data_IF_446217473660
#
_entry.id   IF_446217473660
#
_cell.length_a   1.000
_cell.length_b   1.000
_cell.length_c   1.000
_cell.angle_alpha   90.00
_cell.angle_beta   90.00
_cell.angle_gamma   90.00
#
_symmetry.space_group_name_H-M   'P 1'
#
loop_
_entity.id
_entity.type
_entity.pdbx_description
1 polymer ?
#
# COMPACT_ATOMS: atom_id res chain seq x y z
N UNK A 1 27.92 -23.86 1.52
CA UNK A 1 26.90 -22.49 1.20
C UNK A 1 27.33 -21.64 -0.18
N UNK A 2 26.22 -22.28 -0.86
CA UNK A 2 26.38 -21.62 -2.87
C UNK A 2 26.06 -20.25 -2.47
N UNK A 3 27.12 -18.69 -2.42
CA UNK A 3 26.08 -17.79 -2.15
C UNK A 3 25.66 -17.51 -3.69
N UNK A 4 24.17 -17.37 -3.31
CA UNK A 4 23.19 -17.07 -4.69
C UNK A 4 23.45 -15.78 -5.04
N UNK A 5 24.06 -15.01 -5.92
CA UNK A 5 24.07 -13.84 -6.01
C UNK A 5 22.76 -13.55 -7.01
N UNK A 6 22.33 -12.50 -6.49
CA UNK A 6 20.91 -12.15 -7.60
C UNK A 6 21.56 -10.72 -7.81
N UNK A 7 21.06 -10.57 -9.34
CA UNK A 7 21.87 -9.77 -9.76
C UNK A 7 20.30 -9.26 -10.76
N UNK A 8 19.88 -7.92 -10.52
CA UNK A 8 18.91 -6.84 -10.97
C UNK A 8 19.67 -5.53 -11.23
N UNK A 9 18.85 -5.07 -12.34
CA UNK A 9 19.24 -3.41 -12.57
C UNK A 9 17.83 -2.95 -12.39
N UNK A 10 17.76 -1.88 -10.88
CA UNK A 10 16.92 -1.54 -10.28
C UNK A 10 16.90 -0.01 -11.46
N UNK A 11 15.22 0.34 -11.23
CA UNK A 11 14.95 1.66 -12.39
C UNK A 11 14.34 1.95 -11.51
N UNK A 12 14.28 3.24 -10.86
CA UNK A 12 13.14 4.49 -10.54
C UNK A 12 12.81 5.39 -10.96
N UNK A 13 12.31 6.04 -12.00
CA UNK A 13 12.39 7.19 -11.73
C UNK A 13 11.31 8.54 -11.43
N UNK A 14 11.32 9.02 -10.74
CA UNK A 14 10.07 9.72 -10.51
C UNK A 14 10.29 11.66 -11.00
N UNK A 15 9.22 12.03 -11.53
CA UNK A 15 9.22 13.34 -12.02
C UNK A 15 8.37 13.85 -11.56
N UNK A 16 8.70 15.38 -11.49
CA UNK A 16 7.24 16.56 -11.09
C UNK A 16 7.37 17.36 -12.00
N UNK A 17 6.31 17.95 -12.44
CA UNK A 17 6.17 18.75 -13.65
C UNK A 17 5.05 19.57 -12.72
N UNK A 18 5.20 20.99 -13.34
CA UNK A 18 4.10 22.07 -12.81
C UNK A 18 3.87 22.97 -13.87
N UNK A 19 2.25 22.78 -13.79
CA UNK A 19 2.13 24.43 -15.47
C UNK A 19 1.05 24.95 -14.51
N UNK A 20 -0.13 24.34 -14.52
CA UNK A 20 -1.25 24.65 -13.45
C UNK A 20 -1.60 23.80 -12.17
N UNK A 21 -1.18 22.58 -11.80
CA UNK A 21 -1.40 21.55 -11.18
C UNK A 21 0.28 20.98 -11.07
N UNK A 22 0.41 20.68 -9.82
CA UNK A 22 1.70 19.39 -9.81
C UNK A 22 0.94 18.52 -10.57
N UNK A 23 1.88 17.54 -11.33
CA UNK A 23 1.71 16.28 -11.62
C UNK A 23 3.05 15.62 -11.40
N UNK A 24 2.87 13.99 -10.94
CA UNK A 24 4.43 13.05 -10.17
C UNK A 24 3.70 11.98 -11.12
N UNK A 25 4.73 11.52 -12.11
CA UNK A 25 5.10 10.67 -13.20
C UNK A 25 5.95 9.98 -12.20
N UNK A 26 5.78 8.42 -11.83
CA UNK A 26 6.51 7.33 -12.02
C UNK A 26 6.35 6.35 -12.58
N UNK A 27 7.97 5.90 -12.91
CA UNK A 27 8.56 4.84 -13.93
C UNK A 27 9.70 3.80 -12.78
N UNK A 28 9.04 2.45 -13.07
CA UNK A 28 9.78 1.98 -12.19
C UNK A 28 9.42 0.35 -13.00
N UNK A 29 10.42 -0.75 -12.63
CA UNK A 29 10.46 -2.22 -13.15
C UNK A 29 10.43 -3.01 -12.12
N UNK A 30 9.88 -2.36 -10.61
CA UNK A 30 9.48 -3.24 -10.15
C UNK A 30 10.32 -4.26 -8.61
N UNK A 31 11.75 -4.80 -9.46
CA UNK A 31 12.87 -5.31 -8.30
C UNK A 31 13.30 -4.50 -7.00
N UNK A 32 12.98 -4.99 -5.90
CA UNK A 32 13.96 -4.44 -4.77
C UNK A 32 15.36 -4.12 -5.26
N UNK A 33 16.05 -3.79 -3.51
CA UNK A 33 17.16 -3.26 -3.66
C UNK A 33 18.16 -4.63 -3.08
N UNK A 34 17.39 -5.83 -3.39
CA UNK A 34 18.07 -6.87 -1.78
C UNK A 34 17.38 -7.99 -2.67
N UNK A 35 18.27 -8.86 -2.32
CA UNK A 35 17.82 -10.60 -2.53
C UNK A 35 16.58 -11.14 -2.33
N UNK A 36 16.11 -10.94 -2.55
CA UNK A 36 14.32 -11.63 -1.98
C UNK A 36 14.74 -13.00 -1.20
N UNK A 37 14.34 -13.85 -0.86
CA UNK A 37 13.71 -15.03 -0.70
C UNK A 37 12.80 -15.91 -1.15
N UNK A 38 13.15 -15.75 -2.81
CA UNK A 38 11.96 -16.18 -2.94
C UNK A 38 12.61 -17.85 -4.48
N UNK A 39 11.60 -18.63 -4.42
CA UNK A 39 12.23 -19.76 -5.65
C UNK A 39 11.94 -19.30 -6.88
N UNK A 40 10.99 -18.12 -7.12
CA UNK A 40 10.76 -17.45 -8.67
C UNK A 40 12.00 -16.63 -9.04
N UNK A 41 12.06 -16.53 -10.25
CA UNK A 41 13.18 -15.54 -10.73
C UNK A 41 12.21 -14.41 -10.64
N UNK A 42 12.27 -13.16 -9.98
CA UNK A 42 11.47 -12.07 -10.67
C UNK A 42 11.45 -11.42 -11.76
N UNK A 43 10.75 -10.75 -12.58
CA UNK A 43 10.19 -10.42 -13.69
C UNK A 43 9.98 -9.03 -13.61
N UNK A 44 10.61 -8.21 -14.11
CA UNK A 44 10.66 -6.59 -14.50
C UNK A 44 9.44 -6.37 -15.24
N UNK A 45 9.01 -5.63 -14.64
CA UNK A 45 7.67 -5.07 -14.83
C UNK A 45 7.92 -3.41 -16.15
N UNK A 46 6.84 -2.99 -16.22
CA UNK A 46 6.96 -1.79 -17.16
C UNK A 46 6.15 -0.82 -16.29
N UNK A 47 6.19 -0.38 -15.03
CA UNK A 47 4.63 0.38 -14.76
C UNK A 47 5.47 1.89 -15.06
N UNK A 48 4.68 2.88 -15.52
CA UNK A 48 4.36 4.06 -16.00
C UNK A 48 3.32 4.85 -16.09
N UNK A 49 3.25 5.86 -14.92
CA UNK A 49 1.48 6.36 -14.83
C UNK A 49 1.88 7.81 -14.45
N UNK A 50 1.12 9.14 -14.91
CA UNK A 50 1.57 9.46 -14.34
C UNK A 50 0.03 10.48 -13.95
N UNK A 51 0.25 11.20 -12.51
CA UNK A 51 -1.09 11.64 -12.00
C UNK A 51 -1.15 13.53 -11.10
N UNK A 52 -2.52 14.16 -11.07
CA UNK A 52 -2.35 14.60 -10.09
C UNK A 52 -1.29 14.11 -8.77
N UNK A 53 -0.24 15.23 -8.18
CA UNK A 53 0.31 15.21 -7.34
C UNK A 53 -0.60 15.66 -5.89
N UNK A 54 -1.06 14.35 -5.13
CA UNK A 54 -1.94 14.91 -3.60
C UNK A 54 -3.32 15.71 -4.12
N UNK A 55 -4.09 15.71 -4.82
CA UNK A 55 -5.41 16.41 -5.35
C UNK A 55 -6.07 16.72 -4.23
N UNK A 56 -6.94 17.75 -4.37
CA UNK A 56 -7.70 18.28 -3.33
C UNK A 56 -9.12 17.25 -3.14
N UNK A 57 -9.35 16.67 -2.21
CA UNK A 57 -10.41 16.04 -2.11
C UNK A 57 -11.02 16.75 -1.21
N UNK A 58 -12.58 16.55 -0.62
CA UNK A 58 -13.16 16.62 0.20
C UNK A 58 -14.03 16.08 1.18
N UNK A 59 -14.01 15.96 2.44
CA UNK A 59 -14.45 14.69 3.29
C UNK A 59 -15.88 14.51 3.61
N UNK A 60 -16.87 15.71 2.99
CA UNK A 60 -18.11 15.66 2.58
C UNK A 60 -18.77 15.29 1.30
N UNK A 61 -17.62 15.09 -0.09
CA UNK A 61 -17.95 14.41 -0.87
C UNK A 61 -16.95 13.28 -1.30
N UNK A 62 -17.25 12.01 -0.49
CA UNK A 62 -16.37 11.06 -0.25
C UNK A 62 -16.22 10.27 -1.53
N UNK A 63 -15.48 10.05 -2.55
CA UNK A 63 -15.28 9.11 -3.46
C UNK A 63 -15.83 7.96 -3.25
N UNK A 64 -15.93 6.98 -1.81
CA UNK A 64 -16.39 6.09 -1.59
C UNK A 64 -17.33 6.03 -0.34
N UNK A 65 -18.73 6.10 -0.86
CA UNK A 65 -19.28 6.05 0.12
C UNK A 65 -20.68 4.90 0.35
N UNK A 66 -20.01 3.62 0.72
CA UNK A 66 -20.83 2.62 1.02
C UNK A 66 -21.74 2.66 1.98
N UNK A 67 -23.19 2.40 2.15
CA UNK A 67 -24.60 2.48 2.74
C UNK A 67 -24.48 0.98 3.41
N UNK A 68 -24.05 0.42 2.92
CA UNK A 68 -24.26 -1.24 3.37
C UNK A 68 -22.70 -1.95 3.53
N UNK A 69 -23.16 -2.80 4.30
CA UNK A 69 -22.11 -4.12 4.91
C UNK A 69 -21.15 -4.38 3.13
N UNK A 70 -22.69 -4.81 2.32
CA UNK A 70 -22.19 -5.44 1.25
C UNK A 70 -21.35 -4.46 0.10
N UNK A 71 -22.02 -3.21 0.44
CA UNK A 71 -21.10 -2.02 -0.41
C UNK A 71 -19.71 -1.84 0.10
N UNK A 72 -19.80 -1.88 1.25
CA UNK A 72 -18.10 -1.81 1.75
C UNK A 72 -17.40 -2.77 1.42
N UNK A 73 -17.79 -4.75 1.61
CA UNK A 73 -16.87 -5.47 0.96
C UNK A 73 -16.82 -5.38 -0.52
N UNK A 74 -17.66 -5.06 -1.56
CA UNK A 74 -17.46 -5.31 -2.85
C UNK A 74 -16.50 -4.06 -3.52
N UNK A 75 -15.96 -2.63 -2.15
CA UNK A 75 -14.73 -1.72 -2.11
C UNK A 75 -13.80 -2.37 -1.55
N UNK A 76 -14.05 -2.52 -0.63
CA UNK A 76 -12.65 -3.17 -0.03
C UNK A 76 -12.25 -4.52 0.38
N UNK A 77 -13.17 -5.47 -0.12
CA UNK A 77 -12.86 -6.51 -0.19
C UNK A 77 -13.11 -7.18 -1.62
N UNK A 78 -12.43 -6.87 -2.77
CA UNK A 78 -11.92 -6.38 -4.01
C UNK A 78 -10.78 -6.51 -4.58
N UNK A 79 -10.18 -7.59 -5.03
CA UNK A 79 -8.49 -7.13 -5.53
C UNK A 79 -8.78 -6.33 -6.41
N UNK A 80 -9.53 -6.22 -7.26
CA UNK A 80 -9.72 -5.25 -8.68
C UNK A 80 -10.16 -3.96 -8.46
N UNK A 81 -10.29 -3.58 -6.68
CA UNK A 81 -10.68 -2.14 -6.12
C UNK A 81 -9.85 -1.05 -6.93
N UNK A 82 -8.54 -1.44 -6.90
CA UNK A 82 -7.89 -0.46 -7.60
C UNK A 82 -7.55 -0.06 -9.07
N UNK A 83 -9.11 -0.66 -9.84
CA UNK A 83 -8.92 0.04 -11.22
C UNK A 83 -9.50 0.78 -11.56
N UNK A 84 -10.25 1.33 -10.85
CA UNK A 84 -11.04 2.77 -10.85
C UNK A 84 -10.42 3.85 -10.31
N UNK A 85 -9.41 4.82 -11.11
CA UNK A 85 -8.32 5.48 -10.02
C UNK A 85 -9.66 6.84 -9.99
N UNK A 86 -10.08 7.94 -8.96
CA UNK A 86 -10.47 8.70 -9.21
C UNK A 86 -10.38 9.70 -10.18
N UNK A 87 -11.31 10.57 -11.09
CA UNK A 87 -10.75 11.52 -12.28
C UNK A 87 -10.27 12.92 -11.40
N UNK A 88 -10.22 13.10 -10.76
CA UNK A 88 -9.53 14.20 -9.43
C UNK A 88 -7.78 13.53 -10.18
N UNK A 89 -7.36 13.14 -9.82
CA UNK A 89 -6.52 12.43 -10.20
C UNK A 89 -5.47 12.36 -11.43
N UNK A 90 -6.37 12.89 -12.54
CA UNK A 90 -5.64 13.01 -13.63
C UNK A 90 -5.16 11.44 -14.35
N UNK A 91 -5.39 10.48 -14.03
CA UNK A 91 -4.55 9.62 -13.83
C UNK A 91 -4.08 9.12 -16.04
N UNK A 92 -2.84 8.70 -15.87
CA UNK A 92 -2.74 8.92 -17.23
C UNK A 92 -1.56 7.41 -17.26
N UNK A 93 -1.90 6.18 -17.74
CA UNK A 93 -0.90 5.33 -17.94
C UNK A 93 -0.57 5.33 -19.76
N UNK A 94 1.18 5.01 -19.60
CA UNK A 94 1.99 5.10 -20.58
C UNK A 94 2.42 3.73 -20.28
N UNK A 95 2.19 2.67 -19.81
CA UNK A 95 2.58 1.31 -19.77
C UNK A 95 1.99 0.57 -20.90
N UNK A 96 3.12 0.18 -21.80
CA UNK A 96 2.51 -0.89 -22.89
C UNK A 96 2.17 -1.93 -23.10
N UNK A 97 2.03 -2.46 -21.74
CA UNK A 97 1.98 -4.17 -21.48
C UNK A 97 1.34 -4.35 -19.67
N UNK A 98 -0.27 -4.20 -19.66
CA UNK A 98 -0.57 -4.92 -18.46
C UNK A 98 -1.51 -4.14 -17.61
N UNK A 99 -2.93 -4.61 -17.07
CA UNK A 99 -3.84 -4.10 -16.53
C UNK A 99 -3.17 -4.09 -15.28
N UNK A 100 -3.11 -2.72 -14.74
CA UNK A 100 -2.82 -2.09 -13.36
C UNK A 100 -3.88 -2.13 -12.37
N UNK A 101 -4.90 -3.25 -12.68
CA UNK A 101 -6.19 -3.32 -12.00
C UNK A 101 -6.12 -3.42 -10.44
N UNK A 102 -4.57 -4.00 -10.29
CA UNK A 102 -4.57 -4.30 -8.63
C UNK A 102 -3.57 -3.20 -7.82
N UNK A 103 -3.01 -2.56 -8.64
CA UNK A 103 -1.75 -1.84 -8.50
C UNK A 103 -2.63 -0.39 -7.78
N UNK A 104 -1.80 -0.34 -6.13
CA UNK A 104 -2.07 0.71 -5.26
C UNK A 104 -1.40 1.81 -5.18
N UNK A 105 -0.25 1.51 -5.88
CA UNK A 105 0.88 2.37 -5.67
C UNK A 105 2.25 1.72 -6.01
N UNK A 106 3.13 2.89 -5.57
CA UNK A 106 4.57 2.77 -5.83
C UNK A 106 5.58 2.74 -4.42
N UNK A 107 6.12 2.03 -3.74
CA UNK A 107 6.91 2.42 -2.95
C UNK A 107 8.40 3.34 -2.59
N UNK A 108 8.84 3.98 -2.43
CA UNK A 108 9.97 4.50 -2.19
C UNK A 108 11.48 3.43 -2.66
N UNK A 109 11.32 2.50 -2.83
CA UNK A 109 12.26 1.53 -3.54
C UNK A 109 12.01 0.94 -4.82
N UNK A 110 10.79 1.91 -5.18
CA UNK A 110 10.40 1.06 -6.90
C UNK A 110 9.42 0.03 -6.72
N UNK A 111 9.51 -0.74 -5.74
CA UNK A 111 8.85 -2.18 -5.94
C UNK A 111 6.95 -1.55 -5.70
N UNK A 112 6.15 -2.22 -6.40
CA UNK A 112 4.75 -2.54 -6.44
C UNK A 112 4.13 -2.83 -4.88
N UNK A 113 3.36 -1.39 -4.80
CA UNK A 113 2.11 -1.90 -3.55
C UNK A 113 1.04 -2.35 -4.55
N UNK A 114 0.60 -3.19 -4.36
CA UNK A 114 -0.17 -4.00 -5.38
C UNK A 114 -1.40 -4.20 -3.79
N UNK A 115 -2.76 -4.14 -4.25
CA UNK A 115 -3.91 -4.00 -3.38
C UNK A 115 -4.13 -5.33 -2.31
N UNK A 116 -4.83 -4.76 -1.39
CA UNK A 116 -4.40 -5.04 0.08
C UNK A 116 -5.22 -6.91 0.44
N UNK A 117 -5.80 -6.95 -0.94
CA UNK A 117 -6.15 -8.38 -1.30
C UNK A 117 -5.62 -9.49 -1.99
N UNK A 118 -5.73 -10.59 -1.29
CA UNK A 118 -5.07 -12.06 -2.43
C UNK A 118 -6.12 -12.16 -3.44
N UNK A 119 -5.55 -12.79 -4.24
CA UNK A 119 -6.36 -13.33 -5.76
C UNK A 119 -7.61 -14.05 -5.39
N UNK A 120 -8.43 -14.58 -4.25
CA UNK A 120 -9.01 -14.70 -3.63
C UNK A 120 -9.99 -13.62 -2.98
N UNK A 121 -9.91 -12.43 -3.37
CA UNK A 121 -10.30 -11.58 -2.24
C UNK A 121 -10.87 -11.39 -1.20
N UNK A 122 -9.48 -11.91 0.09
CA UNK A 122 -9.30 -11.67 1.15
C UNK A 122 -8.35 -11.32 1.71
N UNK A 123 -8.03 -10.69 2.87
CA UNK A 123 -6.88 -10.42 3.29
C UNK A 123 -5.96 -11.55 3.35
N UNK A 124 -4.57 -11.49 2.79
CA UNK A 124 -3.77 -12.51 2.28
C UNK A 124 -2.64 -12.64 3.83
N UNK A 125 -3.13 -11.73 4.88
CA UNK A 125 -2.17 -12.38 6.31
C UNK A 125 -3.22 -12.81 7.41
N UNK A 126 -4.29 -12.17 7.32
CA UNK A 126 -5.45 -12.70 8.51
C UNK A 126 -6.65 -12.86 7.54
N UNK A 127 -6.82 -14.09 6.35
CA UNK A 127 -7.86 -14.06 5.76
C UNK A 127 -8.89 -14.67 6.66
N UNK A 128 -10.10 -14.36 6.22
CA UNK A 128 -11.63 -15.12 6.87
C UNK A 128 -12.01 -16.27 5.65
N UNK A 129 -12.33 -17.64 6.39
CA UNK A 129 -12.56 -19.35 5.91
C UNK A 129 -11.59 -19.65 5.81
N UNK A 130 -11.24 -20.78 5.28
CA UNK A 130 -10.29 -21.65 5.26
C UNK A 130 -9.45 -21.22 4.14
N UNK A 131 -8.91 -20.36 3.94
CA UNK A 131 -7.63 -19.86 3.22
C UNK A 131 -6.32 -20.05 4.28
N UNK A 132 -5.36 -19.83 3.62
CA UNK A 132 -4.23 -20.00 4.01
C UNK A 132 -3.01 -18.44 4.33
N UNK A 133 -2.97 -18.16 5.04
CA UNK A 133 -1.99 -16.93 5.12
C UNK A 133 -0.94 -17.25 3.62
N UNK A 134 -0.68 -16.26 2.99
CA UNK A 134 0.21 -15.90 1.84
C UNK A 134 1.59 -16.00 2.60
N UNK A 135 2.78 -16.29 1.85
CA UNK A 135 4.10 -16.30 2.68
C UNK A 135 4.09 -15.13 1.90
N UNK A 136 5.70 -14.62 3.12
CA UNK A 136 6.04 -13.24 2.62
C UNK A 136 7.65 -13.56 3.49
N UNK A 137 8.66 -12.78 2.77
CA UNK A 137 10.05 -12.91 3.16
C UNK A 137 9.71 -12.08 4.56
N UNK A 138 10.84 -11.72 4.88
CA UNK A 138 11.49 -10.55 6.18
C UNK A 138 10.88 -9.44 5.48
N UNK A 139 10.60 -8.90 4.29
CA UNK A 139 10.30 -7.40 3.89
C UNK A 139 9.08 -7.55 3.66
N UNK A 140 8.16 -8.35 3.93
CA UNK A 140 7.25 -8.58 4.10
C UNK A 140 6.10 -8.61 2.17
N UNK A 141 7.18 -9.08 1.31
CA UNK A 141 6.95 -9.14 0.26
C UNK A 141 7.25 -10.79 -0.37
N UNK A 142 6.61 -10.99 -1.36
CA UNK A 142 6.56 -12.15 -2.71
C UNK A 142 6.56 -11.80 -4.17
N UNK A 143 6.75 -12.99 -4.97
CA UNK A 143 6.53 -12.58 -6.78
C UNK A 143 4.49 -12.52 -6.69
N UNK A 144 4.48 -11.97 -7.23
CA UNK A 144 2.98 -12.16 -7.65
C UNK A 144 2.85 -13.85 -8.84
N UNK A 145 1.75 -15.00 -8.25
CA UNK A 145 2.11 -16.16 -8.95
C UNK A 145 2.07 -16.41 -10.51
N UNK A 146 1.29 -15.09 -11.12
CA UNK A 146 0.92 -14.97 -12.23
C UNK A 146 2.20 -14.25 -13.31
N UNK A 147 2.37 -13.16 -12.72
CA UNK A 147 3.53 -12.44 -13.14
C UNK A 147 4.93 -12.64 -12.95
N UNK A 148 5.15 -13.36 -11.79
CA UNK A 148 6.27 -12.62 -10.53
C UNK A 148 6.86 -11.78 -10.74
N UNK A 149 6.16 -11.14 -10.71
CA UNK A 149 6.36 -8.96 -10.08
C UNK A 149 6.50 -9.33 -8.82
N UNK A 150 7.28 -8.77 -8.09
CA UNK A 150 7.43 -8.57 -6.44
C UNK A 150 7.13 -7.07 -6.29
N UNK A 151 6.13 -7.62 -5.29
CA UNK A 151 5.42 -6.59 -4.44
C UNK A 151 4.90 -6.28 -2.92
N UNK A 152 4.16 -5.70 -2.34
CA UNK A 152 3.95 -5.90 -1.23
C UNK A 152 2.59 -5.51 -1.18
N UNK A 153 1.81 -6.51 0.47
CA UNK A 153 0.08 -5.48 0.65
C UNK A 153 0.02 -4.98 1.92
N UNK A 154 1.58 -4.88 2.55
CA UNK A 154 1.26 -4.12 3.35
C UNK A 154 2.94 -3.56 3.66
N UNK A 155 3.29 -2.48 4.37
CA UNK A 155 3.99 -1.85 4.63
C UNK A 155 5.53 -2.81 4.97
N UNK A 156 6.10 -2.05 4.83
CA UNK A 156 7.56 -2.63 5.18
C UNK A 156 9.06 -1.50 5.30
N UNK A 157 9.69 -1.92 6.55
CA UNK A 157 10.79 -0.81 6.85
C UNK A 157 12.08 -0.94 5.48
N UNK A 158 11.63 -2.31 5.31
CA UNK A 158 13.08 -2.52 3.74
C UNK A 158 13.62 -1.26 2.78
N UNK A 159 12.30 -0.44 2.21
CA UNK A 159 12.28 0.50 1.24
C UNK A 159 13.54 1.56 2.25
N UNK A 160 13.32 1.87 3.34
CA UNK A 160 13.82 2.76 4.02
C UNK A 160 15.11 2.25 4.62
N UNK A 161 15.41 1.04 5.16
CA UNK A 161 16.79 0.32 5.66
C UNK A 161 17.14 -0.72 4.62
N UNK A 162 17.43 -1.17 3.63
CA UNK A 162 17.22 -2.26 2.80
C UNK A 162 18.55 -3.45 3.45
N UNK A 163 18.30 -4.02 3.55
CA UNK A 163 19.01 -5.06 4.55
C UNK A 163 20.20 -5.47 3.25
N UNK A 164 21.61 -6.18 3.48
CA UNK A 164 22.42 -5.91 2.94
C UNK A 164 22.37 -7.88 3.05
N UNK A 165 21.91 -7.98 1.49
CA UNK A 165 22.16 -10.01 0.89
C UNK A 165 20.62 -9.99 0.82
N UNK A 166 20.97 -11.39 0.94
CA UNK A 166 19.86 -12.25 0.52
C UNK A 166 18.77 -12.47 2.47
N UNK A 167 17.43 -12.14 1.89
CA UNK A 167 16.74 -12.01 3.14
C UNK A 167 16.43 -13.10 3.19
N UNK A 168 15.64 -13.64 5.36
CA UNK A 168 14.68 -14.93 5.05
C UNK A 168 13.55 -14.85 4.80
N UNK A 169 12.98 -15.94 5.19
CA UNK A 169 11.30 -16.07 5.73
C UNK A 169 10.89 -15.05 6.63
N UNK A 170 9.66 -14.63 6.33
CA UNK A 170 8.94 -14.12 7.50
C UNK A 170 8.60 -15.73 8.31
N UNK A 171 8.22 -16.80 7.97
CA UNK A 171 8.17 -17.92 9.00
C UNK A 171 9.26 -18.34 9.60
N UNK A 172 10.29 -18.05 9.28
CA UNK A 172 11.16 -18.37 10.00
C UNK A 172 12.01 -17.57 11.28
N UNK A 173 11.63 -15.77 11.04
CA UNK A 173 11.39 -14.70 11.85
C UNK A 173 10.53 -15.25 12.89
N UNK A 174 10.78 -15.25 14.38
CA UNK A 174 9.81 -15.55 15.53
C UNK A 174 8.34 -14.01 15.39
N UNK A 175 9.76 -12.56 15.22
CA UNK A 175 8.27 -11.61 15.53
C UNK A 175 7.82 -11.30 14.54
N UNK A 176 7.95 -11.88 12.95
CA UNK A 176 6.99 -12.01 11.78
C UNK A 176 6.34 -12.49 12.23
N UNK A 177 6.34 -14.07 11.69
CA UNK A 177 5.68 -14.99 12.20
C UNK A 177 4.50 -15.02 12.79
N UNK A 178 4.97 -14.54 14.29
CA UNK A 178 3.69 -14.42 15.62
C UNK A 178 2.90 -13.15 15.17
N UNK A 179 3.25 -12.31 14.40
CA UNK A 179 1.99 -11.11 13.48
C UNK A 179 3.03 -10.17 12.77
N UNK A 180 2.24 -10.79 11.37
CA UNK A 180 2.99 -9.84 10.15
C UNK A 180 2.82 -8.48 10.27
N UNK A 181 1.46 -8.06 11.17
CA UNK A 181 1.00 -6.89 11.16
C UNK A 181 1.86 -5.24 12.17
N UNK A 182 2.02 -6.48 12.98
CA UNK A 182 2.96 -5.75 14.47
C UNK A 182 4.47 -5.84 14.11
N UNK A 183 5.18 -6.57 13.28
CA UNK A 183 5.89 -6.84 12.58
C UNK A 183 6.06 -5.65 11.54
N UNK A 184 5.07 -5.29 10.39
CA UNK A 184 5.46 -4.28 9.36
C UNK A 184 5.75 -2.87 10.19
N UNK A 185 5.03 -2.58 11.54
CA UNK A 185 4.79 -1.52 11.85
C UNK A 185 6.16 -1.46 12.55
N UNK A 186 6.73 -2.18 13.19
CA UNK A 186 8.34 -2.20 14.56
C UNK A 186 9.18 -1.98 13.55
N UNK A 187 9.19 -1.85 12.03
CA UNK A 187 10.65 -1.56 11.23
C UNK A 187 10.45 -0.09 10.72
N UNK A 188 9.70 0.32 11.64
CA UNK A 188 9.33 2.05 11.30
C UNK A 188 10.00 2.70 12.59
N UNK A 189 9.95 1.27 13.74
CA UNK A 189 10.55 2.44 15.28
C UNK A 189 12.17 3.27 15.60
N UNK A 190 12.75 3.17 14.15
CA UNK A 190 13.63 4.43 13.85
C UNK A 190 13.27 5.49 12.98
N UNK A 191 12.23 5.36 12.86
CA UNK A 191 11.58 6.28 11.56
C UNK A 191 10.15 6.64 12.26
N UNK A 192 10.21 7.56 13.49
CA UNK A 192 8.86 7.77 14.06
C UNK A 192 8.76 9.64 14.06
N UNK A 193 8.64 9.33 12.62
CA UNK A 193 8.32 10.37 12.19
C UNK A 193 7.36 10.84 10.75
N UNK A 194 6.78 11.93 10.59
CA UNK A 194 5.99 11.72 8.85
C UNK A 194 6.86 11.37 7.64
N UNK A 195 7.34 9.63 7.75
CA UNK A 195 7.95 9.42 6.70
C UNK A 195 6.96 8.42 5.42
N UNK A 196 7.65 9.31 4.10
CA UNK A 196 6.65 9.01 3.01
C UNK A 196 7.34 7.71 2.85
N UNK A 197 6.36 6.54 2.51
CA UNK A 197 6.92 5.43 1.79
C UNK A 197 6.67 4.66 0.59
N UNK A 198 5.67 5.61 0.28
CA UNK A 198 5.72 5.26 -1.07
C UNK A 198 4.25 6.45 -1.56
N UNK A 199 4.21 6.40 -2.93
CA UNK A 199 3.26 7.41 -3.57
C UNK A 199 1.88 6.41 -4.10
N UNK A 200 0.47 6.39 -3.96
CA UNK A 200 -0.84 6.08 -4.28
C UNK A 200 -0.75 6.33 -5.89
N UNK A 201 -1.50 5.37 -6.48
CA UNK A 201 -1.73 5.63 -7.93
C UNK A 201 -3.15 6.60 -8.37
N UNK A 202 -3.74 6.86 -7.36
CA UNK A 202 -4.39 8.06 -7.04
C UNK A 202 -3.63 9.90 -6.63
N UNK A 203 -2.18 9.74 -6.63
CA UNK A 203 -1.22 10.42 -6.71
C UNK A 203 -1.17 10.99 -5.05
N UNK A 204 -2.54 10.54 -4.15
CA UNK A 204 -1.71 10.63 -3.03
C UNK A 204 -0.49 9.68 -2.12
N UNK A 205 0.18 10.54 -1.43
CA UNK A 205 0.94 10.29 -0.41
C UNK A 205 0.63 9.15 0.60
N UNK A 206 1.62 7.84 0.27
CA UNK A 206 1.47 6.82 1.56
C UNK A 206 2.71 7.51 2.33
N UNK A 207 2.47 7.43 3.89
CA UNK A 207 3.21 7.46 4.52
C UNK A 207 3.26 5.84 5.89
N UNK A 208 4.32 6.22 6.23
CA UNK A 208 4.23 5.37 7.09
C UNK A 208 3.43 5.42 8.71
N UNK A 209 3.45 4.72 9.85
CA UNK A 209 3.10 4.72 10.60
C UNK A 209 3.21 5.61 11.60
N UNK A 210 3.87 6.85 11.92
CA UNK A 210 3.85 7.75 12.75
C UNK A 210 3.56 8.84 11.71
N UNK A 211 2.88 10.05 12.81
CA UNK A 211 2.87 11.13 12.21
C UNK A 211 4.29 12.14 13.05
N UNK A 212 3.84 13.35 12.22
CA UNK A 212 5.19 14.06 12.65
C UNK A 212 5.72 14.61 13.72
N UNK A 213 4.56 13.77 15.02
CA UNK A 213 4.89 14.32 16.95
C UNK A 213 5.58 12.92 16.86
N UNK A 214 5.92 11.97 16.14
CA UNK A 214 6.63 10.25 16.20
C UNK A 214 5.33 9.82 16.93
N UNK A 215 4.02 9.58 17.19
CA UNK A 215 3.02 9.01 17.74
C UNK A 215 2.39 7.95 16.66
N UNK A 216 2.42 6.98 16.80
CA UNK A 216 1.80 5.63 15.95
C UNK A 216 0.19 6.49 15.80
N UNK A 217 -0.34 6.70 14.20
CA UNK A 217 -1.53 6.94 13.93
C UNK A 217 -2.64 5.51 13.58
N UNK A 218 -3.42 5.43 15.01
CA UNK A 218 -4.12 4.18 15.69
C UNK A 218 -5.79 4.71 14.99
N UNK A 219 -6.26 6.21 14.25
CA UNK A 219 -7.98 6.15 14.29
C UNK A 219 -7.41 7.60 13.13
N UNK A 220 -8.45 8.09 12.91
CA UNK A 220 -9.05 9.10 11.99
C UNK A 220 -8.83 8.23 10.65
N UNK A 221 -9.05 7.01 10.23
CA UNK A 221 -8.75 6.54 8.97
C UNK A 221 -10.47 6.34 8.47
N UNK A 222 -10.47 6.45 7.42
CA UNK A 222 -12.06 6.08 6.45
C UNK A 222 -11.45 4.86 5.46
N UNK A 223 -12.65 3.88 5.83
CA UNK A 223 -12.57 2.43 4.84
C UNK A 223 -11.50 2.31 3.60
N UNK A 224 -10.61 3.50 2.65
CA UNK A 224 -9.77 3.39 2.01
C UNK A 224 -8.57 3.62 3.07
N UNK A 225 -8.00 3.80 4.45
CA UNK A 225 -7.68 3.87 5.16
C UNK A 225 -6.42 5.11 4.75
N UNK A 226 -7.28 6.23 4.21
CA UNK A 226 -6.66 7.15 4.27
C UNK A 226 -7.14 8.00 4.90
N UNK A 227 -6.41 9.33 5.59
CA UNK A 227 -7.23 10.19 6.53
C UNK A 227 -6.60 11.37 5.75
N UNK A 228 -7.38 12.78 6.76
CA UNK A 228 -7.13 13.89 6.60
C UNK A 228 -6.17 14.36 7.87
N UNK A 229 -5.13 14.71 6.99
CA UNK A 229 -3.49 15.04 8.68
C UNK A 229 -3.31 16.34 9.18
N UNK A 230 -3.54 17.22 8.27
CA UNK A 230 -3.13 18.66 8.70
C UNK A 230 -4.30 19.74 8.67
N UNK A 231 -3.59 20.77 9.10
CA UNK A 231 -4.84 21.95 9.61
C UNK A 231 -5.51 22.42 7.63
N UNK A 232 -4.83 21.96 6.69
CA UNK A 232 -5.14 22.89 5.60
C UNK A 232 -5.67 21.79 4.48
N UNK A 233 -6.23 20.70 4.89
CA UNK A 233 -6.81 19.28 4.72
C UNK A 233 -6.59 18.58 3.79
N UNK A 234 -5.18 18.14 3.93
CA UNK A 234 -4.71 17.26 3.13
C UNK A 234 -4.99 16.19 3.51
N UNK A 235 -5.20 15.44 2.71
CA UNK A 235 -5.28 13.84 2.41
C UNK A 235 -4.56 12.98 2.00
N UNK A 236 -3.69 11.85 2.75
CA UNK A 236 -2.96 10.68 2.72
C UNK A 236 -3.27 9.13 3.12
N UNK A 237 -2.40 8.37 2.73
CA UNK A 237 -2.89 7.01 2.90
C UNK A 237 -1.59 6.41 4.03
N UNK A 238 -2.04 5.35 5.05
CA UNK A 238 -1.09 5.22 6.35
C UNK A 238 -0.75 3.86 6.49
N UNK A 239 0.50 3.56 6.72
CA UNK A 239 1.04 2.51 7.05
C UNK A 239 0.07 2.00 8.56
N UNK A 240 -0.55 0.69 9.05
CA UNK A 240 -1.77 0.59 9.70
C UNK A 240 -1.94 -0.78 10.48
N UNK A 241 -2.01 -0.79 11.35
CA UNK A 241 -1.82 -2.84 12.17
C UNK A 241 -2.68 -3.72 11.58
N UNK A 242 -4.17 -2.52 11.36
CA UNK A 242 -5.31 -3.44 10.89
C UNK A 242 -5.88 -3.02 9.11
N UNK A 243 -6.36 -4.18 8.75
CA UNK A 243 -6.68 -4.10 7.64
C UNK A 243 -7.48 -2.74 7.01
N UNK A 244 -7.25 -2.44 6.04
CA UNK A 244 -6.43 -2.47 4.76
C UNK A 244 -4.77 -2.48 4.62
N UNK A 245 -4.51 -2.14 6.09
CA UNK A 245 -2.62 -2.02 6.03
C UNK A 245 -2.00 -0.96 5.93
N UNK A 246 -2.78 -0.41 4.47
CA UNK A 246 -2.23 0.74 3.26
C UNK A 246 -3.51 1.12 2.39
N UNK A 247 -3.42 1.30 1.44
CA UNK A 247 -4.19 1.87 0.14
C UNK A 247 -5.20 0.66 0.06
N UNK A 248 -6.38 0.52 0.85
CA UNK A 248 -7.72 -0.38 0.66
C UNK A 248 -8.80 0.10 -0.47
N UNK A 249 -8.52 1.28 -0.71
CA UNK A 249 -9.39 1.89 -2.28
C UNK A 249 -9.14 3.38 -2.09
N UNK A 250 -9.20 3.88 -3.66
CA UNK A 250 -8.67 4.89 -3.53
C UNK A 250 -10.17 6.16 -3.27
N UNK A 251 -9.33 6.99 -2.36
CA UNK A 251 -10.21 7.81 -1.22
C UNK A 251 -10.25 9.45 -1.51
N UNK A 252 -11.34 9.97 -1.11
CA UNK A 252 -11.67 9.71 0.17
C UNK A 252 -13.26 8.80 0.78
N UNK A 253 -12.69 8.09 1.38
CA UNK A 253 -14.03 7.07 1.86
C UNK A 253 -14.91 7.54 2.91
N UNK A 254 -15.59 7.62 3.33
CA UNK A 254 -17.31 6.96 4.23
C UNK A 254 -16.68 6.82 5.72
N UNK A 255 -17.56 6.86 6.73
CA UNK A 255 -16.76 6.19 8.19
C UNK A 255 -17.88 5.39 8.37
N UNK A 256 -18.24 4.46 7.75
CA UNK A 256 -19.48 3.47 8.19
C UNK A 256 -19.23 2.90 9.46
N UNK A 257 -20.55 2.44 10.05
CA UNK A 257 -20.44 1.44 11.51
C UNK A 257 -20.28 -0.32 11.08
N UNK A 258 -20.11 -0.82 10.13
CA UNK A 258 -19.71 -1.99 9.73
C UNK A 258 -18.45 -2.10 9.17
N UNK A 259 -18.14 -3.56 9.29
CA UNK A 259 -16.49 -3.54 9.21
C UNK A 259 -16.19 -4.37 7.78
N UNK A 260 -15.18 -4.88 7.13
CA UNK A 260 -14.70 -5.65 6.30
C UNK A 260 -14.92 -7.30 7.05
N UNK A 261 -15.51 -7.68 5.53
CA UNK A 261 -15.86 -9.78 6.11
C UNK A 261 -14.39 -10.32 5.49
N UNK A 262 -13.99 -10.03 4.88
CA UNK A 262 -12.44 -10.47 4.17
C UNK A 262 -11.18 -10.51 4.87
N UNK A 263 -11.15 -10.19 6.24
CA UNK A 263 -10.22 -10.56 6.97
C UNK A 263 -10.60 -10.58 8.57
N UNK A 264 -9.78 -10.97 9.27
CA UNK A 264 -10.25 -11.37 10.96
C UNK A 264 -9.10 -10.56 11.53
N UNK A 265 -8.25 -9.73 10.50
CA UNK A 265 -7.63 -8.27 11.42
C UNK A 265 -8.67 -6.97 11.24
N UNK A 266 -9.77 -6.78 11.47
CA UNK A 266 -10.60 -5.43 10.89
C UNK A 266 -9.82 -4.52 11.80
N UNK A 267 -10.27 -3.22 10.90
CA UNK A 267 -9.80 -1.81 12.33
C UNK A 267 -11.11 -1.98 13.50
N UNK A 268 -10.87 -0.82 14.25
CA UNK A 268 -11.48 -1.22 15.36
C UNK A 268 -13.06 -0.31 14.97
N UNK A 269 -13.05 0.64 13.95
CA UNK A 269 -14.39 1.53 13.87
C UNK A 269 -13.30 2.44 12.66
N UNK A 270 -14.02 2.91 11.52
CA UNK A 270 -13.71 4.25 10.74
C UNK A 270 -14.29 5.63 11.32
N UNK A 271 -13.24 6.47 11.70
CA UNK A 271 -13.54 7.54 12.71
C UNK A 271 -13.01 8.41 11.90
N UNK A 272 -13.20 9.40 11.58
CA UNK A 272 -13.12 11.16 10.96
C UNK A 272 -12.10 11.68 11.81
N UNK A 273 -10.90 12.04 11.23
CA UNK A 273 -10.05 12.81 11.77
C UNK A 273 -10.15 13.95 12.26
N UNK A 274 -9.08 14.51 13.00
CA UNK A 274 -9.81 15.90 13.67
C UNK A 274 -9.25 17.01 12.57
N UNK A 275 -8.49 16.86 11.76
CA UNK A 275 -8.81 17.34 10.67
C UNK A 275 -9.57 17.40 8.80
N UNK A 276 -10.43 16.52 9.43
CA UNK A 276 -11.70 16.20 8.39
C UNK A 276 -12.61 17.14 8.39
N UNK A 277 -12.45 17.95 7.48
CA UNK A 277 -13.58 19.05 6.98
C UNK A 277 -12.84 20.64 7.91
N UNK A 278 -11.47 20.78 7.23
CA UNK A 278 -10.90 21.98 7.94
C UNK A 278 -10.62 22.47 6.11
#
# INVERSE_FOLDING_TARGET
>A
MYGCTCVFQHKLCVTCSSSTTIRIRVQSNGPPLFCPNTPATIKELNVDFEVNFNPNVNVNSPVQNPTTSSQLNSIVCNISSQASVPSASNYVSYSSSGSFNTLAGISVDGVTILNVNSANNVDPFYPTGNYASEFVDTCLRHPNAASNGYHYHIASGCPLNPPTGMIGSCKSTPSCNASIANYSISKFSSYRTLTVIGIAKDGHVIYGPYDSTGTEVTSGFDICNGMFYDSIGNYAYFATRTFPYITGCFGPGNYPSFLPSCTTNKPAAYTKSIYAGK
#
